data_IF_170949472834
#
_entry.id   IF_170949472834
#
_cell.length_a   1.000
_cell.length_b   1.000
_cell.length_c   1.000
_cell.angle_alpha   90.00
_cell.angle_beta   90.00
_cell.angle_gamma   90.00
#
_symmetry.space_group_name_H-M   'P 1'
#
loop_
_entity.id
_entity.type
_entity.pdbx_description
1 polymer ?
#
# COMPACT_ATOMS: atom_id res chain seq x y z
N UNK A 1 -10.82 -6.02 16.78
CA UNK A 1 -9.12 -6.15 16.25
C UNK A 1 -9.02 -7.80 15.38
N UNK A 2 -9.78 -8.99 15.48
CA UNK A 2 -9.72 -10.09 14.77
C UNK A 2 -10.69 -9.41 13.75
N UNK A 3 -10.18 -8.94 12.48
CA UNK A 3 -10.24 -8.87 11.22
C UNK A 3 -10.02 -10.12 10.38
N UNK A 4 -11.23 -11.29 9.51
CA UNK A 4 -10.82 -11.40 8.72
C UNK A 4 -10.24 -11.35 7.50
N UNK A 5 -9.09 -11.85 7.17
CA UNK A 5 -8.21 -11.38 6.01
C UNK A 5 -9.16 -11.38 4.66
N UNK A 6 -8.89 -10.01 4.39
CA UNK A 6 -9.63 -9.92 3.18
C UNK A 6 -9.38 -10.38 2.01
N UNK A 7 -9.64 -11.20 1.10
CA UNK A 7 -9.31 -11.89 -0.12
C UNK A 7 -9.33 -11.02 -1.04
N UNK A 8 -8.10 -10.65 -1.63
CA UNK A 8 -8.12 -9.55 -2.71
C UNK A 8 -8.17 -10.32 -4.11
N UNK A 9 -8.44 -11.51 -4.10
CA UNK A 9 -8.39 -12.26 -5.40
C UNK A 9 -9.40 -11.76 -6.48
N UNK A 10 -10.77 -11.22 -5.66
CA UNK A 10 -12.07 -11.19 -6.69
C UNK A 10 -11.47 -9.53 -7.91
N UNK A 11 -11.30 -8.49 -6.05
CA UNK A 11 -10.45 -7.29 -7.03
C UNK A 11 -9.68 -7.50 -8.26
N UNK A 12 -8.55 -7.98 -7.99
CA UNK A 12 -7.51 -8.32 -8.52
C UNK A 12 -6.74 -9.12 -9.86
N UNK A 13 -8.02 -10.34 -10.10
CA UNK A 13 -8.22 -11.14 -11.44
C UNK A 13 -8.53 -10.57 -12.10
N UNK A 14 -9.56 -9.64 -12.37
CA UNK A 14 -9.89 -9.38 -13.71
C UNK A 14 -9.28 -8.44 -14.48
N UNK A 15 -8.22 -7.66 -13.68
CA UNK A 15 -7.18 -6.76 -13.83
C UNK A 15 -5.72 -7.07 -14.06
N UNK A 16 -5.58 -8.35 -13.63
CA UNK A 16 -4.18 -9.44 -13.71
C UNK A 16 -2.63 -8.96 -14.64
N UNK A 17 -3.76 -9.12 -15.68
CA UNK A 17 -2.65 -8.67 -16.90
C UNK A 17 -2.83 -7.47 -17.54
N UNK A 18 -2.91 -6.46 -16.57
CA UNK A 18 -2.39 -4.65 -16.22
C UNK A 18 -1.96 -4.50 -15.28
N UNK A 19 -1.27 -5.28 -14.76
CA UNK A 19 -0.87 -5.22 -13.27
C UNK A 19 0.82 -5.84 -13.15
N UNK A 20 1.48 -4.54 -13.09
CA UNK A 20 3.32 -4.22 -13.13
C UNK A 20 3.58 -5.49 -11.72
N UNK A 21 2.91 -4.99 -10.60
CA UNK A 21 3.52 -5.92 -9.54
C UNK A 21 2.52 -5.57 -8.57
N UNK A 22 2.66 -6.58 -7.48
CA UNK A 22 1.41 -6.72 -6.58
C UNK A 22 2.61 -6.81 -5.12
N UNK A 23 2.24 -6.09 -3.99
CA UNK A 23 2.91 -6.41 -2.84
C UNK A 23 1.97 -6.44 -1.85
N UNK A 24 1.96 -7.23 -0.91
CA UNK A 24 1.50 -7.77 -0.04
C UNK A 24 2.11 -7.26 1.47
N UNK A 25 0.92 -6.72 2.13
CA UNK A 25 1.73 -5.77 2.76
C UNK A 25 1.41 -6.41 4.54
N UNK A 26 2.41 -7.32 4.75
CA UNK A 26 2.50 -7.47 6.19
C UNK A 26 3.49 -7.79 7.30
N UNK A 27 4.45 -8.32 7.87
CA UNK A 27 5.62 -7.85 8.61
C UNK A 27 6.29 -7.15 7.75
N UNK A 28 7.14 -5.82 8.44
CA UNK A 28 7.87 -4.99 7.75
C UNK A 28 6.83 -4.22 6.63
N UNK A 29 5.67 -3.73 6.85
CA UNK A 29 4.92 -2.88 6.54
C UNK A 29 5.19 -2.45 5.06
N UNK A 30 4.74 -1.25 4.77
CA UNK A 30 5.14 -0.62 3.23
C UNK A 30 6.69 -0.65 2.97
N UNK A 31 7.40 0.07 3.48
CA UNK A 31 8.70 -0.34 3.37
C UNK A 31 9.37 -1.13 2.68
N UNK A 32 9.22 -2.29 3.73
CA UNK A 32 9.47 -3.52 3.56
C UNK A 32 9.21 -4.27 2.13
N UNK A 33 7.36 -4.83 2.44
CA UNK A 33 7.30 -5.43 1.58
C UNK A 33 7.36 -4.70 -0.22
N UNK A 34 7.12 -3.21 -0.28
CA UNK A 34 7.04 -3.03 -1.38
C UNK A 34 7.93 -2.63 -2.20
N UNK A 35 9.04 -2.68 -1.18
CA UNK A 35 10.57 -2.48 -2.34
C UNK A 35 10.94 -3.59 -2.85
N UNK A 36 10.52 -4.56 -1.77
CA UNK A 36 10.78 -6.39 -2.77
C UNK A 36 9.61 -6.28 -3.86
N UNK A 37 8.69 -5.62 -4.20
CA UNK A 37 8.13 -5.96 -5.05
C UNK A 37 8.12 -5.20 -6.12
N UNK A 38 9.61 -4.22 -6.31
CA UNK A 38 10.02 -3.20 -7.29
C UNK A 38 11.38 -3.54 -7.94
N UNK A 39 12.32 -3.27 -9.32
CA UNK A 39 12.94 -2.94 -9.25
C UNK A 39 14.15 -2.55 -8.51
N UNK A 40 15.49 -2.68 -8.29
CA UNK A 40 16.46 -1.44 -7.44
C UNK A 40 16.62 -0.36 -8.20
N UNK A 41 16.35 -0.14 -9.37
CA UNK A 41 16.38 0.98 -10.17
C UNK A 41 15.56 2.18 -10.03
N UNK A 42 14.04 1.74 -9.04
CA UNK A 42 12.55 2.51 -9.17
C UNK A 42 12.77 2.54 -7.35
N UNK A 43 11.75 3.46 -7.37
CA UNK A 43 11.78 3.62 -6.05
C UNK A 43 9.83 4.25 -6.08
N UNK A 44 9.11 3.65 -4.86
CA UNK A 44 8.06 4.42 -4.45
C UNK A 44 7.58 5.30 -3.63
N UNK A 45 7.02 5.92 -4.22
CA UNK A 45 6.49 7.53 -3.68
C UNK A 45 5.48 7.42 -2.83
N UNK A 46 5.49 7.40 -1.97
CA UNK A 46 3.63 6.67 -0.99
C UNK A 46 3.37 8.27 -0.17
N UNK A 47 2.16 8.63 -0.65
CA UNK A 47 1.22 9.07 -0.15
C UNK A 47 1.19 9.12 0.93
N UNK A 48 1.30 9.14 2.28
CA UNK A 48 1.01 8.93 3.95
C UNK A 48 -0.76 9.62 3.95
N UNK A 49 -0.91 11.30 3.23
CA UNK A 49 -2.17 11.48 3.57
C UNK A 49 -3.11 10.91 2.71
N UNK A 50 -3.24 10.11 1.56
CA UNK A 50 -4.18 9.83 0.95
C UNK A 50 -4.75 8.60 1.47
N UNK A 51 -4.68 8.39 2.68
CA UNK A 51 -5.91 7.41 3.19
C UNK A 51 -5.98 7.84 4.77
N UNK A 52 -6.96 7.67 5.68
CA UNK A 52 -7.23 7.25 7.25
C UNK A 52 -6.39 6.54 7.73
N UNK A 53 -5.72 6.26 8.60
CA UNK A 53 -4.56 5.07 9.26
C UNK A 53 -5.92 4.90 10.25
N UNK A 54 -5.91 3.45 10.70
CA UNK A 54 -7.01 3.21 10.98
C UNK A 54 -6.76 3.27 12.56
N UNK A 55 -7.76 3.48 13.62
CA UNK A 55 -7.56 3.88 15.11
C UNK A 55 -6.41 3.24 15.58
N UNK A 56 -6.47 1.62 15.85
CA UNK A 56 -5.72 0.82 15.89
C UNK A 56 -4.45 1.15 16.08
N UNK A 57 -3.79 1.70 15.27
CA UNK A 57 -2.72 2.04 15.28
C UNK A 57 -2.52 3.31 15.43
N UNK A 58 -2.95 4.09 15.58
CA UNK A 58 -2.42 5.38 16.09
C UNK A 58 -2.87 5.00 18.01
N UNK A 59 -3.63 4.45 18.37
CA UNK A 59 -3.59 3.95 19.64
C UNK A 59 -1.95 3.42 20.18
N UNK A 60 -1.82 1.86 19.37
CA UNK A 60 -0.60 1.64 19.16
C UNK A 60 0.48 2.61 19.53
N UNK A 61 0.93 3.55 18.78
CA UNK A 61 1.90 4.75 18.79
C UNK A 61 1.58 5.37 20.08
N UNK A 62 0.91 5.61 20.32
CA UNK A 62 0.37 6.60 21.52
C UNK A 62 0.88 5.50 23.39
N UNK A 63 0.55 4.67 22.78
CA UNK A 63 0.60 3.68 23.94
C UNK A 63 2.02 2.92 24.48
N UNK A 64 2.59 2.72 23.14
CA UNK A 64 3.72 2.05 23.13
C UNK A 64 5.39 3.55 23.24
N UNK A 65 5.02 4.59 23.14
CA UNK A 65 5.70 5.59 22.70
C UNK A 65 6.44 4.96 21.39
N UNK A 66 6.01 4.23 20.73
CA UNK A 66 6.60 4.29 19.02
C UNK A 66 6.70 5.68 18.23
N UNK A 67 8.14 5.65 17.51
CA UNK A 67 8.10 6.06 16.60
C UNK A 67 7.19 6.35 15.63
N UNK A 68 6.68 7.33 14.81
CA UNK A 68 5.63 7.07 13.40
C UNK A 68 6.54 6.26 12.40
N UNK A 69 7.74 6.25 11.97
CA UNK A 69 8.85 5.63 11.23
C UNK A 69 8.70 4.41 11.00
N UNK A 70 8.68 3.97 12.70
CA UNK A 70 8.75 2.48 13.20
C UNK A 70 7.43 2.12 12.96
N UNK A 71 5.96 2.57 13.29
CA UNK A 71 4.80 2.41 13.20
C UNK A 71 4.27 1.38 11.46
N UNK A 72 5.44 2.61 10.44
CA UNK A 72 5.20 1.94 9.41
C UNK A 72 6.26 0.60 9.05
N UNK A 73 7.55 0.57 9.70
CA UNK A 73 8.11 -0.38 8.98
C UNK A 73 8.19 -1.97 9.94
N UNK A 74 6.48 -1.87 11.12
CA UNK A 74 6.22 -2.77 11.78
C UNK A 74 4.67 -3.27 11.66
N UNK A 75 3.85 -2.57 10.92
CA UNK A 75 2.63 -2.22 10.53
C UNK A 75 2.61 -1.98 9.33
N UNK A 76 0.80 -3.07 8.72
CA UNK A 76 0.81 -1.96 7.32
C UNK A 76 0.32 -1.03 7.64
N UNK A 77 -0.11 -0.20 8.44
CA UNK A 77 -1.00 1.39 8.84
C UNK A 77 -2.30 0.33 8.05
N UNK A 78 -3.09 -0.26 8.19
CA UNK A 78 -4.14 -0.60 6.89
C UNK A 78 -4.09 -0.39 5.50
N UNK A 79 -2.94 -0.50 5.31
CA UNK A 79 -3.02 -0.82 3.61
C UNK A 79 -2.56 -2.21 3.52
N UNK A 80 -3.39 -3.04 3.03
CA UNK A 80 -3.28 -4.74 3.11
C UNK A 80 -2.84 -5.12 1.66
N UNK A 81 -2.79 -5.05 0.61
CA UNK A 81 -1.98 -5.17 -0.83
C UNK A 81 -2.08 -3.83 -2.20
N UNK A 82 -0.72 -3.51 -1.93
CA UNK A 82 -0.49 -2.20 -3.32
C UNK A 82 -0.22 -3.23 -4.60
N UNK A 83 -1.02 -2.22 -5.86
CA UNK A 83 -1.01 -2.75 -6.98
C UNK A 83 -0.21 -1.71 -7.61
N UNK A 84 0.95 -2.04 -8.34
CA UNK A 84 1.95 -1.22 -8.90
C UNK A 84 1.14 -1.62 -10.97
N UNK A 85 0.90 -0.37 -11.61
CA UNK A 85 -0.17 -0.51 -12.75
C UNK A 85 0.35 0.84 -13.31
N UNK A 86 0.32 0.52 -15.04
CA UNK A 86 0.73 1.81 -15.47
C UNK A 86 -0.14 3.09 -15.28
N UNK A 87 -0.40 4.10 -15.28
CA UNK A 87 -1.10 5.57 -15.34
C UNK A 87 -1.93 5.20 -15.65
N UNK A 88 -2.67 4.73 -17.07
CA UNK A 88 -3.17 4.48 -18.10
C UNK A 88 -4.16 3.40 -17.62
N UNK A 89 -4.03 2.72 -17.20
CA UNK A 89 -4.56 1.20 -16.35
C UNK A 89 -5.26 1.64 -14.98
N UNK A 90 -4.85 2.69 -13.89
CA UNK A 90 -5.08 3.19 -12.98
C UNK A 90 -6.50 2.92 -12.63
N UNK A 91 -7.44 3.72 -13.61
CA UNK A 91 -9.22 3.84 -13.68
C UNK A 91 -9.80 2.19 -13.44
N UNK A 92 -9.07 1.30 -14.17
CA UNK A 92 -9.28 -0.03 -14.42
C UNK A 92 -9.36 -0.59 -13.16
N UNK A 93 -7.91 -0.42 -12.41
CA UNK A 93 -7.26 -1.31 -11.12
C UNK A 93 -8.48 -0.91 -10.02
N UNK A 94 -8.86 0.50 -10.23
CA UNK A 94 -9.85 0.92 -8.90
C UNK A 94 -11.41 0.65 -9.33
N UNK A 95 -11.57 0.10 -10.79
CA UNK A 95 -12.83 -0.16 -10.72
C UNK A 95 -13.38 -1.72 -10.49
N UNK A 96 -12.25 -2.20 -10.82
CA UNK A 96 -12.28 -3.51 -10.18
C UNK A 96 -12.11 -3.72 -8.93
N UNK A 97 -11.17 -2.69 -8.33
CA UNK A 97 -11.96 -3.31 -6.18
C UNK A 97 -13.28 -3.06 -6.02
N UNK A 98 -13.62 -1.54 -6.68
CA UNK A 98 -15.09 -1.28 -6.05
C UNK A 98 -15.84 -2.44 -6.74
N UNK A 99 -16.29 -2.53 -7.88
CA UNK A 99 -17.03 -3.98 -8.13
C UNK A 99 -16.81 -5.10 -7.36
N UNK A 100 -15.87 -5.45 -6.81
CA UNK A 100 -15.39 -6.60 -5.62
C UNK A 100 -16.02 -6.34 -3.51
N UNK A 101 -16.26 -4.88 -3.94
CA UNK A 101 -16.23 -4.38 -2.59
C UNK A 101 -15.27 -4.19 -2.04
N UNK A 102 -14.24 -3.86 -2.67
CA UNK A 102 -12.65 -3.59 -1.99
C UNK A 102 -12.55 -2.21 -2.22
N UNK A 103 -12.32 -1.27 -0.86
CA UNK A 103 -11.82 0.13 -0.90
C UNK A 103 -10.11 0.26 -1.41
N UNK A 104 -10.41 0.82 -2.73
CA UNK A 104 -9.41 1.29 -3.09
C UNK A 104 -9.00 2.82 -3.61
N UNK A 105 -7.58 2.93 -3.48
CA UNK A 105 -7.32 4.11 -3.98
C UNK A 105 -5.96 4.81 -4.16
N UNK A 106 -5.90 5.71 -4.69
CA UNK A 106 -4.27 6.09 -5.41
C UNK A 106 -3.18 6.28 -4.26
N UNK A 107 -2.21 5.71 -3.84
CA UNK A 107 -1.29 5.55 -3.04
C UNK A 107 -0.11 6.27 -3.69
N UNK A 108 0.33 6.11 -4.58
CA UNK A 108 1.56 7.27 -4.70
C UNK A 108 1.85 7.12 -5.94
N UNK A 109 2.97 7.18 -6.35
CA UNK A 109 3.77 6.47 -7.61
C UNK A 109 5.08 6.34 -7.51
N UNK A 110 5.31 5.58 -8.51
CA UNK A 110 6.60 4.89 -9.05
C UNK A 110 7.53 5.73 -9.61
N UNK A 111 9.06 6.12 -9.63
CA UNK A 111 9.85 6.96 -10.02
C UNK A 111 11.08 6.57 -9.92
N UNK A 112 12.20 6.59 -11.36
CA UNK A 112 13.86 6.45 -10.92
C UNK A 112 14.17 6.84 -9.75
N UNK A 113 14.75 5.82 -9.46
CA UNK A 113 15.67 5.64 -7.80
C UNK A 113 16.44 5.20 -7.59
N UNK A 114 16.59 3.87 -6.26
CA UNK A 114 17.77 3.59 -5.63
C UNK A 114 16.77 2.26 -4.85
N UNK A 115 15.95 1.71 -5.48
CA UNK A 115 15.06 0.67 -5.01
C UNK A 115 14.52 1.21 -3.45
N UNK A 116 14.05 2.48 -3.06
CA UNK A 116 13.60 2.95 -1.89
C UNK A 116 12.51 3.21 -1.37
N UNK A 117 11.59 2.95 -0.89
CA UNK A 117 10.03 3.28 -0.15
C UNK A 117 10.42 4.80 0.44
N UNK A 118 9.61 5.93 0.11
CA UNK A 118 9.51 7.21 0.31
C UNK A 118 8.24 7.12 0.51
N UNK A 119 8.27 7.81 2.20
CA UNK A 119 6.69 7.95 3.01
C UNK A 119 7.28 9.68 3.00
N UNK A 120 6.29 10.07 2.35
CA UNK A 120 5.50 11.81 2.07
C UNK A 120 4.19 11.89 2.46
N UNK A 121 4.49 13.08 3.06
CA UNK A 121 3.14 13.92 3.20
C UNK A 121 2.46 14.82 2.48
N UNK A 122 2.30 14.27 1.22
CA UNK A 122 1.41 15.48 0.31
C UNK A 122 0.47 16.06 0.90
N UNK A 123 0.27 17.34 0.05
CA UNK A 123 -0.71 18.66 0.51
C UNK A 123 -1.70 17.94 0.36
#
# INVERSE_FOLDING_TARGET
LLRVHRSYLAAVRPVLGRVRALAHITGGGLPGNLNRALPPSLDAIVDTTSWDIPNVFRVLESAGGVARDEMYRAFNMGVGLVVVADPADASSVLQSAADAGVRAWPLGEVAPGTGQVQLVAAR
#
